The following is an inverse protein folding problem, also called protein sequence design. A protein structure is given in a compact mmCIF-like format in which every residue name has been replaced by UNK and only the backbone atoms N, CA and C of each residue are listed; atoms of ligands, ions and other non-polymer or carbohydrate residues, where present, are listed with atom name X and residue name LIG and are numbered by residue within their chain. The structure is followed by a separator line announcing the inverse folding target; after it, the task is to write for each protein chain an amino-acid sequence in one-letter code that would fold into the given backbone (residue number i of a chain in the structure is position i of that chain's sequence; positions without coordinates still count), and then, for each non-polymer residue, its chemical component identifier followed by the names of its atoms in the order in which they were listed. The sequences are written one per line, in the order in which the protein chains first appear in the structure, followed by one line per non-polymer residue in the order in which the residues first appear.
data_IF_333928437779
#
_entry.id   IF_333928437779
#
_cell.length_a   1.000
_cell.length_b   1.000
_cell.length_c   1.000
_cell.angle_alpha   90.00
_cell.angle_beta   90.00
_cell.angle_gamma   90.00
#
_symmetry.space_group_name_H-M   'P 1'
#
loop_
_entity.id
_entity.type
_entity.pdbx_description
1 polymer ?
#
# COMPACT_ATOMS: atom_id res chain seq x y z
N UNK A 1 -0.69 22.39 -15.02
CA UNK A 1 0.04 21.88 -16.40
C UNK A 1 1.69 21.84 -15.61
N UNK A 2 2.52 20.37 -15.78
CA UNK A 2 3.88 20.97 -15.56
C UNK A 2 4.77 21.80 -16.98
N UNK A 3 5.21 22.72 -16.18
CA UNK A 3 5.93 23.84 -17.39
C UNK A 3 7.00 23.00 -18.25
N UNK A 4 6.34 21.95 -18.96
CA UNK A 4 7.56 21.67 -19.67
C UNK A 4 8.87 22.08 -20.60
N UNK A 5 8.48 23.94 -20.86
CA UNK A 5 9.37 24.35 -21.42
C UNK A 5 11.14 24.79 -20.46
N UNK A 6 9.94 24.47 -19.29
CA UNK A 6 11.92 24.53 -17.82
C UNK A 6 12.48 23.15 -17.78
N UNK A 7 12.49 22.20 -17.99
CA UNK A 7 12.86 21.08 -18.28
C UNK A 7 13.29 20.94 -19.33
N UNK A 8 12.85 21.07 -20.84
CA UNK A 8 13.55 21.39 -21.99
C UNK A 8 14.71 21.88 -21.96
N UNK A 9 14.50 23.09 -21.48
CA UNK A 9 15.74 24.31 -21.53
C UNK A 9 17.19 23.54 -20.89
N UNK A 10 16.79 22.89 -19.84
CA UNK A 10 17.60 21.90 -19.06
C UNK A 10 18.40 20.64 -19.39
N UNK A 11 17.16 19.79 -19.94
CA UNK A 11 17.05 18.31 -20.37
C UNK A 11 15.60 18.38 -21.12
N UNK A 12 16.66 18.41 -22.92
CA UNK A 12 16.16 18.19 -23.62
C UNK A 12 15.20 16.81 -24.08
N UNK A 13 16.33 15.60 -23.86
CA UNK A 13 15.15 14.04 -24.36
C UNK A 13 14.60 13.86 -22.86
N UNK A 14 14.32 14.60 -21.49
CA UNK A 14 14.26 14.09 -20.41
C UNK A 14 12.52 14.68 -21.15
N UNK A 15 12.22 16.07 -21.41
CA UNK A 15 11.41 16.88 -21.91
C UNK A 15 10.52 16.01 -22.85
N UNK A 16 11.44 15.45 -24.01
CA UNK A 16 10.19 14.66 -25.04
C UNK A 16 9.69 13.65 -24.50
N UNK A 17 10.55 12.80 -23.43
CA UNK A 17 10.45 11.84 -23.18
C UNK A 17 9.04 11.93 -22.11
N UNK A 18 8.74 13.18 -21.64
CA UNK A 18 7.75 13.46 -20.92
C UNK A 18 6.67 13.78 -21.59
N UNK A 19 6.76 14.39 -22.74
CA UNK A 19 5.67 14.84 -23.89
C UNK A 19 5.77 13.02 -24.61
N UNK A 20 6.30 12.29 -24.49
CA UNK A 20 6.05 11.53 -25.59
C UNK A 20 4.82 10.26 -24.16
N UNK A 21 5.38 10.18 -23.07
CA UNK A 21 4.66 9.50 -21.94
C UNK A 21 3.45 10.18 -21.72
N UNK A 22 2.97 11.62 -22.04
CA UNK A 22 1.51 12.14 -22.07
C UNK A 22 0.64 11.92 -22.88
N UNK A 23 1.47 11.98 -24.11
CA UNK A 23 0.71 11.15 -24.97
C UNK A 23 0.31 9.84 -24.86
N UNK A 24 0.90 9.09 -24.76
CA UNK A 24 0.55 7.55 -24.38
C UNK A 24 -0.62 7.65 -23.05
N UNK A 25 -0.31 8.25 -21.85
CA UNK A 25 -1.78 8.29 -21.23
C UNK A 25 -2.91 8.29 -21.82
N UNK A 26 -3.43 9.65 -23.36
CA UNK A 26 -3.67 10.17 -23.63
C UNK A 26 -4.70 9.16 -24.20
N UNK A 27 -3.89 8.07 -25.20
CA UNK A 27 -4.32 7.19 -26.10
C UNK A 27 -4.66 5.83 -25.67
N UNK A 28 -3.85 5.44 -24.71
CA UNK A 28 -4.21 4.13 -24.19
C UNK A 28 -5.18 4.18 -23.42
N UNK A 29 -5.93 3.12 -22.89
CA UNK A 29 -6.64 2.62 -21.38
C UNK A 29 -5.81 2.00 -20.96
N UNK A 30 -5.28 2.66 -19.47
CA UNK A 30 -4.81 1.66 -18.69
C UNK A 30 -5.83 0.61 -17.74
N UNK A 31 -4.86 -0.36 -17.63
CA UNK A 31 -5.90 -1.64 -17.20
C UNK A 31 -4.85 -2.43 -15.86
N UNK A 32 -3.98 -1.60 -15.34
CA UNK A 32 -3.09 -1.93 -14.27
C UNK A 32 -4.60 -1.07 -12.91
N UNK A 33 -5.16 -1.50 -12.09
CA UNK A 33 -5.83 -1.28 -10.82
C UNK A 33 -5.44 -0.48 -9.98
N UNK A 34 -3.76 -0.53 -9.96
CA UNK A 34 -3.35 -0.03 -9.18
C UNK A 34 -3.04 1.46 -9.47
N UNK A 35 -2.96 1.99 -11.03
CA UNK A 35 -2.78 3.28 -11.75
C UNK A 35 -4.14 3.68 -11.68
N UNK A 36 -3.69 4.94 -10.90
CA UNK A 36 -4.48 6.64 -11.03
C UNK A 36 -3.98 7.56 -11.51
N UNK A 37 -5.01 8.61 -12.03
CA UNK A 37 -4.70 9.73 -12.69
C UNK A 37 -4.63 10.84 -11.91
N UNK A 38 -3.67 11.66 -11.47
CA UNK A 38 -3.53 12.27 -9.90
C UNK A 38 -4.18 14.35 -10.89
N UNK A 39 -4.47 14.86 -9.67
CA UNK A 39 -4.65 16.09 -10.36
C UNK A 39 -3.54 17.25 -10.55
N UNK A 40 -3.60 18.00 -10.93
CA UNK A 40 -2.58 18.14 -11.25
C UNK A 40 -1.59 19.40 -9.59
N UNK A 41 -2.97 19.33 -8.75
CA UNK A 41 -2.52 19.82 -7.86
C UNK A 41 -1.77 18.86 -6.77
N UNK A 42 -1.64 17.91 -7.11
CA UNK A 42 -0.89 16.48 -6.41
C UNK A 42 0.12 16.56 -7.15
N UNK A 43 0.39 16.82 -8.79
CA UNK A 43 1.75 16.56 -9.37
C UNK A 43 2.43 18.20 -8.84
N UNK A 44 2.16 19.06 -9.10
CA UNK A 44 2.31 20.21 -8.73
C UNK A 44 3.01 20.47 -6.76
N UNK A 45 2.28 19.74 -5.77
CA UNK A 45 2.88 19.67 -4.15
C UNK A 45 4.15 18.55 -4.47
N UNK A 46 4.32 18.14 -5.33
CA UNK A 46 5.64 16.93 -5.40
C UNK A 46 6.35 17.55 -5.82
N UNK A 47 6.50 18.50 -7.01
CA UNK A 47 7.77 19.08 -7.56
C UNK A 47 7.92 20.42 -7.04
N UNK A 48 7.14 20.52 -5.61
CA UNK A 48 7.41 21.85 -5.05
C UNK A 48 8.67 22.16 -4.46
N UNK A 49 8.72 23.70 -3.73
CA UNK A 49 10.08 23.64 -3.24
C UNK A 49 10.41 22.50 -1.97
N UNK A 50 9.07 22.03 -1.26
CA UNK A 50 9.36 20.97 -0.13
C UNK A 50 10.37 19.82 -0.71
N UNK A 51 10.37 19.19 -1.90
CA UNK A 51 11.47 18.60 -2.37
C UNK A 51 13.03 18.79 -2.16
N UNK A 52 13.43 19.70 -1.33
CA UNK A 52 14.19 20.46 -1.32
C UNK A 52 14.71 20.49 0.23
N UNK A 53 13.71 19.40 1.30
CA UNK A 53 13.73 19.69 2.84
C UNK A 53 13.91 18.38 3.03
N UNK A 54 15.21 18.01 3.51
CA UNK A 54 15.62 16.91 4.36
C UNK A 54 14.86 16.85 5.94
N UNK A 55 13.99 15.67 6.18
CA UNK A 55 12.99 15.75 7.55
C UNK A 55 13.11 14.67 7.71
N UNK A 56 14.30 13.73 8.12
CA UNK A 56 13.95 12.92 8.67
C UNK A 56 13.57 12.71 9.93
N UNK A 57 12.80 11.88 10.32
CA UNK A 57 12.00 11.46 11.80
C UNK A 57 10.53 12.02 11.92
N UNK A 58 9.64 12.49 12.85
CA UNK A 58 8.36 12.87 12.81
C UNK A 58 7.84 14.25 12.92
N UNK A 59 6.78 15.14 12.87
CA UNK A 59 6.62 16.02 13.20
C UNK A 59 6.99 16.47 14.83
N UNK A 60 7.40 17.24 15.02
CA UNK A 60 8.31 18.29 16.60
C UNK A 60 9.12 16.56 17.03
N UNK A 61 9.53 15.73 16.48
CA UNK A 61 10.35 15.31 16.89
C UNK A 61 11.76 14.75 15.53
N UNK A 62 11.92 16.12 14.71
CA UNK A 62 13.09 15.71 13.84
C UNK A 62 14.52 15.86 13.75
N UNK A 63 15.13 14.76 13.31
CA UNK A 63 16.34 15.23 13.38
C UNK A 63 17.46 15.93 13.02
N UNK A 64 16.55 16.90 11.86
CA UNK A 64 17.26 17.93 11.40
C UNK A 64 16.06 19.92 12.18
N UNK A 65 16.91 20.84 11.88
CA UNK A 65 16.28 21.72 12.14
C UNK A 65 15.64 22.66 10.72
N UNK A 66 14.46 23.10 10.68
CA UNK A 66 14.07 24.09 9.84
C UNK A 66 12.65 22.97 9.29
N UNK A 67 12.21 22.32 9.66
CA UNK A 67 11.19 21.25 9.32
C UNK A 67 9.87 22.08 10.10
N UNK A 68 9.38 23.08 10.70
CA UNK A 68 8.25 23.46 11.24
C UNK A 68 7.06 23.78 9.92
N UNK A 69 7.60 23.58 8.26
CA UNK A 69 6.42 24.08 7.66
C UNK A 69 6.38 22.67 6.79
N UNK A 70 7.18 21.55 6.74
CA UNK A 70 7.14 20.11 6.64
C UNK A 70 5.74 19.86 7.74
N UNK A 71 6.57 19.91 8.55
CA UNK A 71 5.68 19.13 10.12
C UNK A 71 3.73 19.43 9.91
N UNK A 72 3.93 20.42 9.34
CA UNK A 72 2.75 21.32 9.14
C UNK A 72 1.80 20.15 8.23
N UNK A 73 2.47 20.03 6.88
CA UNK A 73 2.02 19.46 5.62
C UNK A 73 2.20 18.09 6.39
N UNK A 74 2.72 17.45 6.91
CA UNK A 74 2.83 16.18 7.28
C UNK A 74 1.46 16.05 8.35
N UNK A 75 1.75 16.60 9.05
CA UNK A 75 0.14 17.07 10.02
C UNK A 75 -1.37 16.79 9.41
N UNK A 76 -1.27 17.68 8.63
CA UNK A 76 -2.69 17.97 7.96
C UNK A 76 -2.82 16.58 6.87
N UNK A 77 -1.77 16.14 6.57
CA UNK A 77 -2.03 14.91 5.61
C UNK A 77 -2.83 13.44 6.24
N UNK A 78 -1.93 13.54 7.91
CA UNK A 78 -2.23 12.54 8.72
C UNK A 78 -3.34 12.96 9.59
N UNK A 79 -3.99 14.02 9.72
CA UNK A 79 -5.38 14.04 9.87
C UNK A 79 -6.49 13.61 9.29
N UNK A 80 -6.19 14.37 8.06
CA UNK A 80 -7.24 13.80 6.83
C UNK A 80 -7.52 12.55 6.27
N UNK A 81 -5.92 12.08 6.59
CA UNK A 81 -5.89 10.49 6.47
C UNK A 81 -6.88 9.82 7.86
N UNK A 82 -6.79 10.04 8.58
CA UNK A 82 -7.54 9.63 9.84
C UNK A 82 -9.13 10.12 9.74
N UNK A 83 -9.66 11.52 9.32
CA UNK A 83 -10.85 12.07 8.65
C UNK A 83 -11.43 10.89 8.14
N UNK A 84 -10.58 10.57 6.70
CA UNK A 84 -11.09 10.03 5.66
C UNK A 84 -11.34 8.72 5.58
N UNK A 85 -10.68 8.02 6.52
CA UNK A 85 -10.78 6.54 6.50
C UNK A 85 -11.62 5.93 8.28
N UNK A 86 -11.79 7.21 8.97
CA UNK A 86 -12.48 7.15 10.62
C UNK A 86 -11.05 6.27 11.25
N UNK A 87 -10.31 6.01 10.92
CA UNK A 87 -9.03 5.76 11.92
C UNK A 87 -8.92 6.77 12.82
N UNK A 88 -8.02 6.03 14.03
CA UNK A 88 -7.65 6.64 15.54
C UNK A 88 -6.38 7.09 14.68
N UNK A 89 -4.99 6.71 13.81
CA UNK A 89 -3.97 6.60 14.00
C UNK A 89 -3.72 7.02 12.30
N UNK A 90 -2.45 7.82 11.82
CA UNK A 90 -2.22 7.71 10.69
C UNK A 90 -0.63 7.45 10.29
N UNK A 91 0.13 6.94 9.60
CA UNK A 91 1.32 7.10 8.99
C UNK A 91 1.38 7.16 7.24
N UNK A 92 1.94 8.82 7.41
CA UNK A 92 2.01 8.88 5.70
C UNK A 92 3.67 8.84 5.11
N UNK A 93 4.49 8.46 5.84
CA UNK A 93 5.53 8.90 5.23
C UNK A 93 5.93 7.61 4.22
N UNK A 94 5.39 6.44 4.26
CA UNK A 94 5.74 5.62 3.51
C UNK A 94 5.42 5.54 2.17
N UNK A 95 6.76 5.68 0.80
CA UNK A 95 6.34 6.13 -0.16
C UNK A 95 5.66 5.28 -1.12
N UNK A 96 5.22 4.05 -0.74
CA UNK A 96 4.08 2.89 -1.38
C UNK A 96 4.06 2.09 -1.06
N UNK A 97 2.49 1.26 -0.89
CA UNK A 97 2.29 -0.25 -0.81
C UNK A 97 3.24 -1.18 -0.19
N UNK A 98 4.36 -1.38 -1.02
CA UNK A 98 5.26 -2.13 -0.41
C UNK A 98 5.93 -1.71 1.06
N UNK A 99 6.60 -0.64 1.19
CA UNK A 99 7.25 -0.22 1.95
C UNK A 99 6.25 0.41 3.17
N UNK A 100 5.00 0.42 3.12
CA UNK A 100 3.71 0.65 3.64
C UNK A 100 3.88 -0.87 4.88
N UNK A 101 4.05 -2.27 3.48
CA UNK A 101 3.57 -2.96 4.30
C UNK A 101 4.73 -3.86 4.94
N UNK A 102 6.08 -3.41 4.42
CA UNK A 102 7.20 -3.96 5.54
C UNK A 102 6.87 -3.20 6.97
N UNK A 103 6.85 -1.81 7.21
CA UNK A 103 6.15 -0.93 8.56
C UNK A 103 5.64 -1.67 8.79
N UNK A 104 4.70 -2.38 8.61
CA UNK A 104 3.66 -3.52 9.21
C UNK A 104 4.37 -4.23 9.84
N UNK A 105 4.50 -5.31 9.14
CA UNK A 105 5.68 -6.14 9.42
C UNK A 105 6.83 -6.10 10.22
N UNK A 106 7.46 -5.39 10.34
CA UNK A 106 8.72 -4.71 11.57
C UNK A 106 8.22 -4.47 12.32
N UNK A 107 7.21 -3.49 12.53
CA UNK A 107 6.15 -3.28 14.17
C UNK A 107 5.83 -4.82 14.58
N UNK A 108 5.18 -5.32 13.59
CA UNK A 108 4.05 -6.72 14.54
C UNK A 108 4.80 -7.80 14.66
N UNK A 109 5.84 -8.20 13.97
CA UNK A 109 6.40 -9.60 13.54
C UNK A 109 7.61 -9.36 14.02
N UNK A 110 8.26 -10.77 13.97
CA UNK A 110 9.39 -11.31 14.35
C UNK A 110 10.04 -12.16 13.32
N UNK A 111 11.01 -12.09 12.82
CA UNK A 111 11.72 -13.07 11.70
C UNK A 111 11.31 -14.65 11.68
N UNK A 112 10.75 -15.25 10.70
CA UNK A 112 10.32 -16.51 11.14
C UNK A 112 8.73 -16.68 11.84
N UNK A 113 8.18 -15.58 12.49
CA UNK A 113 6.92 -15.21 12.44
C UNK A 113 5.88 -16.13 11.36
N UNK A 114 4.77 -16.57 11.69
CA UNK A 114 4.06 -17.09 10.61
C UNK A 114 2.77 -15.93 10.41
N UNK A 115 2.34 -15.86 9.21
CA UNK A 115 1.80 -15.09 8.60
C UNK A 115 0.96 -15.64 7.37
N UNK A 116 -0.93 -15.74 7.61
CA UNK A 116 -1.75 -16.26 6.75
C UNK A 116 -2.15 -15.06 5.30
N UNK A 117 -1.73 -15.42 4.16
CA UNK A 117 -2.24 -14.17 3.18
C UNK A 117 -2.78 -14.78 1.47
N UNK A 118 -2.85 -13.96 1.06
CA UNK A 118 -4.33 -14.37 0.11
C UNK A 118 -2.75 -15.04 -1.08
N UNK A 119 -2.80 -16.37 -1.56
CA UNK A 119 -1.99 -16.40 -2.80
C UNK A 119 -1.58 -15.79 -3.79
N UNK A 120 -0.59 -15.43 -4.24
CA UNK A 120 -0.29 -14.78 -5.57
C UNK A 120 -1.05 -15.34 -6.83
N UNK A 121 -1.12 -16.54 -7.12
CA UNK A 121 -1.64 -16.45 -8.48
C UNK A 121 -3.26 -16.57 -8.15
N UNK A 122 -3.82 -16.08 -6.82
CA UNK A 122 -5.26 -16.33 -6.68
C UNK A 122 -5.62 -14.46 -6.66
N UNK A 123 -4.48 -13.50 -6.88
CA UNK A 123 -4.66 -12.35 -6.74
C UNK A 123 -4.16 -11.56 -5.69
N UNK A 124 -3.45 -12.46 -4.87
CA UNK A 124 -2.28 -11.63 -3.98
C UNK A 124 -1.20 -10.53 -4.15
N UNK A 125 -0.67 -10.03 -3.50
CA UNK A 125 0.31 -9.30 -3.56
C UNK A 125 1.84 -9.74 -3.58
N UNK A 126 2.72 -9.29 -4.46
CA UNK A 126 4.17 -9.58 -3.89
C UNK A 126 4.79 -9.68 -2.23
N UNK A 127 4.24 -9.00 -1.78
CA UNK A 127 4.51 -8.63 -0.39
C UNK A 127 3.64 -9.67 0.24
N UNK A 128 2.82 -10.57 -0.07
CA UNK A 128 1.83 -11.14 0.86
C UNK A 128 2.46 -12.61 1.24
N UNK A 129 4.06 -12.71 0.92
CA UNK A 129 4.43 -13.86 1.17
C UNK A 129 5.03 -14.37 -0.34
N UNK A 130 5.28 -13.82 -1.05
CA UNK A 130 5.99 -14.44 -2.09
C UNK A 130 7.43 -14.83 -1.97
N UNK A 131 8.12 -15.80 -2.12
CA UNK A 131 9.19 -16.53 -1.93
C UNK A 131 10.20 -15.35 -2.60
N UNK A 132 9.93 -14.55 -3.80
CA UNK A 132 11.16 -13.85 -4.55
C UNK A 132 11.30 -12.16 -3.65
N UNK A 133 10.27 -12.33 -2.47
CA UNK A 133 10.23 -11.45 -2.37
C UNK A 133 10.68 -11.31 -0.54
N UNK A 134 10.81 -9.96 0.29
CA UNK A 134 11.36 -9.95 1.36
C UNK A 134 10.45 -10.42 2.10
N UNK A 135 9.28 -10.05 2.00
CA UNK A 135 8.81 -10.94 3.13
C UNK A 135 8.11 -12.52 2.77
N UNK A 136 8.65 -12.86 2.21
CA UNK A 136 8.90 -14.33 2.23
C UNK A 136 9.42 -15.38 2.03
N UNK A 137 11.00 -14.17 2.37
CA UNK A 137 12.46 -14.46 2.80
C UNK A 137 12.22 -14.38 4.10
N UNK A 138 12.12 -13.32 5.28
CA UNK A 138 12.11 -13.07 6.44
C UNK A 138 11.00 -14.17 7.25
N UNK A 139 9.30 -14.09 7.19
CA UNK A 139 8.70 -14.42 7.19
C UNK A 139 8.29 -16.09 7.00
N UNK A 140 7.28 -16.49 7.79
CA UNK A 140 7.19 -18.14 7.45
C UNK A 140 5.58 -17.72 7.14
N UNK A 141 5.29 -17.88 5.49
CA UNK A 141 4.29 -16.98 5.09
C UNK A 141 3.17 -18.64 4.40
N UNK A 142 2.37 -18.66 4.87
CA UNK A 142 0.62 -19.44 4.27
C UNK A 142 -0.13 -18.84 3.53
N UNK A 143 -0.30 -19.39 2.06
CA UNK A 143 -1.37 -18.93 2.02
C UNK A 143 -2.80 -19.67 1.86
N UNK A 144 -3.80 -18.74 1.68
CA UNK A 144 -5.17 -19.10 1.20
C UNK A 144 -5.60 -18.58 -0.33
N UNK A 145 -6.40 -19.50 -0.48
CA UNK A 145 -6.91 -19.35 -2.14
C UNK A 145 -7.91 -19.53 -2.60
N UNK A 146 -8.64 -19.51 -3.62
CA UNK A 146 -9.88 -19.43 -4.16
C UNK A 146 -10.73 -20.68 -4.24
N UNK A 147 -11.90 -21.31 -4.11
CA UNK A 147 -12.83 -22.17 -4.43
C UNK A 147 -12.70 -22.33 -5.86
N UNK A 148 -12.45 -23.19 -6.43
CA UNK A 148 -12.06 -23.59 -7.35
C UNK A 148 -13.01 -23.31 -8.26
N UNK A 149 -15.26 -23.67 -8.05
CA UNK A 149 -16.08 -23.75 -8.90
C UNK A 149 -16.60 -21.93 -8.78
N UNK A 150 -16.50 -21.55 -7.38
CA UNK A 150 -17.23 -20.33 -7.10
C UNK A 150 -15.72 -19.11 -7.41
N UNK A 151 -14.55 -19.30 -7.63
CA UNK A 151 -13.95 -18.10 -8.00
C UNK A 151 -14.20 -17.30 -6.58
N UNK A 152 -14.38 -17.48 -5.76
CA UNK A 152 -14.31 -16.76 -4.45
C UNK A 152 -13.66 -16.83 -3.49
N UNK A 153 -13.23 -16.30 -2.30
CA UNK A 153 -12.79 -16.84 -0.74
C UNK A 153 -13.51 -17.39 -0.32
N UNK A 154 -12.89 -18.66 -0.42
CA UNK A 154 -13.86 -19.72 1.16
C UNK A 154 -13.52 -19.16 2.22
N UNK A 155 -13.88 -18.97 2.90
CA UNK A 155 -13.89 -18.02 4.14
C UNK A 155 -13.72 -19.49 5.71
N UNK A 156 -14.79 -20.18 5.07
CA UNK A 156 -14.81 -21.73 6.11
C UNK A 156 -13.46 -22.32 5.79
N UNK A 157 -12.33 -22.34 4.89
CA UNK A 157 -10.95 -22.69 4.45
C UNK A 157 -10.30 -22.05 5.07
N UNK A 158 -10.18 -20.39 4.29
CA UNK A 158 -9.41 -19.45 5.39
C UNK A 158 -9.27 -19.46 6.97
N UNK A 159 -10.88 -20.13 7.43
CA UNK A 159 -10.91 -20.12 9.22
C UNK A 159 -9.80 -21.48 9.59
N UNK A 160 -10.14 -22.61 9.24
CA UNK A 160 -9.96 -23.50 8.94
C UNK A 160 -7.77 -23.62 9.20
N UNK A 161 -7.61 -23.31 8.36
CA UNK A 161 -5.81 -22.69 7.58
C UNK A 161 -5.28 -21.93 8.75
N UNK A 162 -6.27 -20.92 9.82
CA UNK A 162 -5.98 -19.82 10.42
C UNK A 162 -5.78 -20.54 11.78
N UNK A 163 -6.97 -21.69 11.97
CA UNK A 163 -7.16 -22.30 13.44
C UNK A 163 -5.72 -23.47 13.68
N UNK A 164 -5.21 -24.23 12.18
CA UNK A 164 -4.05 -25.06 12.21
C UNK A 164 -3.21 -24.64 12.04
N UNK A 165 -2.63 -23.16 11.56
CA UNK A 165 -1.09 -22.57 11.52
C UNK A 165 -0.96 -21.67 12.94
N UNK A 166 -2.10 -20.88 13.52
CA UNK A 166 -2.34 -19.79 14.29
C UNK A 166 -1.23 -19.33 13.84
N UNK A 167 -1.04 -18.42 13.04
CA UNK A 167 -0.42 -17.06 12.54
C UNK A 167 -0.60 -16.13 13.32
N UNK A 168 0.43 -15.35 13.16
CA UNK A 168 0.56 -13.96 14.36
C UNK A 168 -0.22 -12.62 13.21
N UNK A 169 -0.72 -12.93 12.16
CA UNK A 169 -0.83 -11.83 11.43
C UNK A 169 -1.94 -12.49 10.22
N UNK A 170 -2.58 -12.18 9.93
CA UNK A 170 -3.79 -12.56 8.81
C UNK A 170 -3.83 -11.61 7.72
N UNK A 171 -3.63 -11.31 6.62
CA UNK A 171 -3.51 -10.21 5.68
C UNK A 171 -4.86 -10.34 5.09
N UNK A 172 -5.91 -9.36 4.77
CA UNK A 172 -6.98 -9.52 3.74
C UNK A 172 -6.37 -8.57 2.67
N UNK A 173 -7.02 -8.78 1.66
CA UNK A 173 -6.68 -7.76 0.44
C UNK A 173 -5.76 -8.54 -0.53
N UNK A 174 -6.26 -7.73 -1.78
CA UNK A 174 -5.44 -8.37 -3.26
C UNK A 174 -5.20 -7.63 -3.91
N UNK A 175 -4.55 -7.32 -5.18
CA UNK A 175 -3.86 -6.94 -6.25
C UNK A 175 -4.89 -7.15 -7.64
N UNK A 176 -5.43 -8.39 -7.73
CA UNK A 176 -6.01 -8.88 -9.24
C UNK A 176 -7.49 -9.59 -8.65
N UNK A 177 -8.12 -9.24 -7.48
CA UNK A 177 -8.93 -10.23 -7.13
C UNK A 177 -10.38 -9.13 -7.42
N UNK A 178 -11.47 -9.40 -7.94
CA UNK A 178 -12.36 -8.37 -8.23
C UNK A 178 -13.49 -8.76 -8.02
N UNK A 179 -13.67 -9.04 -6.64
CA UNK A 179 -15.04 -9.33 -5.76
C UNK A 179 -15.11 -8.74 -4.56
N UNK A 180 -16.10 -8.70 -3.49
CA UNK A 180 -15.90 -7.91 -2.75
C UNK A 180 -15.07 -8.92 -1.38
N UNK A 181 -14.74 -8.57 -0.40
CA UNK A 181 -14.04 -8.91 0.68
C UNK A 181 -14.70 -8.64 1.73
N UNK A 182 -15.66 -9.91 2.29
CA UNK A 182 -15.86 -9.45 3.76
C UNK A 182 -15.03 -9.83 4.81
N UNK A 183 -14.59 -8.34 5.20
CA UNK A 183 -13.59 -7.75 5.94
C UNK A 183 -14.44 -8.12 7.84
N UNK A 184 -15.15 -8.58 7.78
CA UNK A 184 -16.09 -8.81 8.83
C UNK A 184 -15.60 -10.00 9.20
N UNK A 185 -15.60 -10.81 8.09
CA UNK A 185 -15.18 -12.32 8.32
C UNK A 185 -13.94 -12.75 8.73
N UNK A 186 -13.42 -11.57 7.80
CA UNK A 186 -11.98 -11.93 7.89
C UNK A 186 -11.43 -11.74 9.43
N UNK A 187 -12.09 -10.36 10.76
CA UNK A 187 -11.96 -9.74 11.50
C UNK A 187 -12.19 -10.97 12.39
N UNK A 188 -13.30 -11.57 12.50
CA UNK A 188 -13.93 -12.70 13.46
C UNK A 188 -12.81 -14.03 13.67
N UNK A 189 -12.15 -14.58 11.89
CA UNK A 189 -11.21 -15.94 11.85
C UNK A 189 -10.13 -14.84 12.85
N UNK A 190 -9.88 -14.06 12.59
CA UNK A 190 -8.15 -13.45 13.37
C UNK A 190 -8.68 -13.40 14.82
N UNK A 191 -9.82 -13.20 15.27
CA UNK A 191 -9.85 -13.16 16.85
C UNK A 191 -10.14 -14.54 17.20
N UNK A 192 -10.62 -15.65 16.44
CA UNK A 192 -10.63 -16.82 16.56
C UNK A 192 -8.90 -17.24 16.72
N UNK A 193 -8.46 -17.18 16.07
CA UNK A 193 -7.07 -17.49 15.46
C UNK A 193 -6.23 -16.98 16.75
N UNK A 194 -6.58 -15.81 17.16
CA UNK A 194 -5.74 -15.33 18.19
C UNK A 194 -4.86 -14.22 17.11
N UNK A 195 -4.77 -13.60 16.30
CA UNK A 195 -4.19 -13.13 14.92
C UNK A 195 -4.31 -11.94 14.88
N UNK A 196 -3.32 -10.79 14.82
CA UNK A 196 -3.29 -9.54 14.18
C UNK A 196 -4.17 -9.88 13.17
N UNK A 197 -5.50 -8.93 12.24
CA UNK A 197 -5.40 -8.22 11.18
C UNK A 197 -5.21 -7.04 10.17
N UNK A 198 -4.57 -7.06 9.34
CA UNK A 198 -3.90 -5.64 8.34
C UNK A 198 -4.92 -6.42 7.27
N UNK A 199 -5.17 -5.43 6.63
CA UNK A 199 -6.00 -4.93 5.58
C UNK A 199 -5.29 -4.37 4.48
N UNK A 200 -4.81 -5.09 3.37
CA UNK A 200 -4.11 -4.42 1.94
C UNK A 200 -5.45 -3.68 1.28
N UNK A 201 -5.54 -2.56 1.31
CA UNK A 201 -6.75 -1.83 0.67
C UNK A 201 -6.16 -1.30 -0.57
N UNK A 202 -4.80 -1.29 -0.98
CA UNK A 202 -4.22 -0.33 -1.67
C UNK A 202 -5.02 0.33 -3.18
N UNK A 203 -5.44 -1.08 -3.62
CA UNK A 203 -6.03 -0.97 -5.07
C UNK A 203 -7.62 -1.04 -4.88
N UNK A 204 -8.58 -1.02 -3.30
CA UNK A 204 -9.62 -0.28 -3.09
C UNK A 204 -9.89 1.01 -2.43
N UNK A 205 -8.85 1.95 -1.71
CA UNK A 205 -8.57 2.59 -1.07
C UNK A 205 -9.32 4.47 -1.36
N UNK A 206 -9.38 3.92 -2.88
CA UNK A 206 -10.70 5.16 -3.40
C UNK A 206 -11.52 5.15 -3.49
N UNK A 207 -12.05 3.74 -3.31
CA UNK A 207 -13.55 3.43 -3.66
C UNK A 207 -14.49 2.87 -2.14
N UNK A 208 -13.26 2.93 -1.03
CA UNK A 208 -13.48 2.51 0.60
C UNK A 208 -14.14 3.46 1.01
#
# INVERSE_FOLDING_TARGET
MIQLDIIREAAPDVAEAMLNELLRQRRNIELIASENFVSPAVMAAMGSHLTNKYAEGYPDKRYYGGCEYVDVVENIARDRACQLFGAEHANVQPNGGSSANFAVYFALLQPGDKVLGMDLSHGGHLTHGSPVNMSGQYYTFYSYGLDPETECIDYDEVRKKALDIRPKLIIAGASAYSREIDYKKFREIADEAGALLMVDMAHIAGLA
#
